data_IF_375635599991
#
_entry.id   IF_375635599991
#
_cell.length_a   1.000
_cell.length_b   1.000
_cell.length_c   1.000
_cell.angle_alpha   90.00
_cell.angle_beta   90.00
_cell.angle_gamma   90.00
#
_symmetry.space_group_name_H-M   'P 1'
#
loop_
_entity.id
_entity.type
_entity.pdbx_description
1 polymer ?
#
# COMPACT_ATOMS: atom_id res chain seq x y z
N UNK A 1 -12.68 29.59 11.00
CA UNK A 1 -11.73 28.61 11.71
C UNK A 1 -12.59 27.02 11.83
N UNK A 2 -12.96 26.57 10.75
CA UNK A 2 -14.55 25.76 10.93
C UNK A 2 -14.64 24.63 10.22
N UNK A 3 -13.69 24.23 9.64
CA UNK A 3 -13.79 23.45 8.69
C UNK A 3 -13.01 22.29 8.47
N UNK A 4 -12.08 21.92 9.34
CA UNK A 4 -11.31 20.19 9.35
C UNK A 4 -12.18 19.43 10.67
N UNK A 5 -13.54 19.33 10.58
CA UNK A 5 -14.00 18.60 11.57
C UNK A 5 -14.09 16.96 10.95
N UNK A 6 -13.04 16.15 11.39
CA UNK A 6 -12.80 15.20 11.32
C UNK A 6 -14.04 13.78 11.02
N UNK A 7 -14.38 13.77 9.87
CA UNK A 7 -16.02 13.11 9.21
C UNK A 7 -15.74 11.69 10.01
N UNK A 8 -16.23 11.47 11.30
CA UNK A 8 -16.89 10.07 11.64
C UNK A 8 -17.80 9.42 10.94
N UNK A 9 -17.95 9.71 10.14
CA UNK A 9 -18.95 8.90 9.22
C UNK A 9 -18.52 7.89 7.98
N UNK A 10 -17.00 8.50 7.85
CA UNK A 10 -16.70 7.44 7.18
C UNK A 10 -16.48 6.16 7.70
N UNK A 11 -16.44 6.14 8.76
CA UNK A 11 -16.07 4.77 9.49
C UNK A 11 -17.32 3.45 8.69
N UNK A 12 -17.12 2.80 7.80
CA UNK A 12 -17.81 2.19 7.18
C UNK A 12 -17.90 0.73 8.85
N UNK A 13 -18.84 0.62 9.74
CA UNK A 13 -18.81 -0.47 10.46
C UNK A 13 -18.81 -1.67 9.69
N UNK A 14 -17.75 -2.20 9.67
CA UNK A 14 -18.01 -3.47 8.79
C UNK A 14 -16.72 -4.64 10.03
N UNK A 15 -17.22 -5.87 10.00
CA UNK A 15 -16.29 -7.11 10.14
C UNK A 15 -14.94 -7.16 9.30
N UNK A 16 -13.76 -7.47 9.91
CA UNK A 16 -12.90 -7.52 9.34
C UNK A 16 -12.36 -8.59 8.16
N UNK A 17 -13.14 -9.44 8.08
CA UNK A 17 -13.75 -10.29 6.75
C UNK A 17 -14.43 -9.32 5.64
N UNK A 18 -15.37 -8.55 6.11
CA UNK A 18 -16.04 -7.75 4.76
C UNK A 18 -15.04 -6.55 4.50
N UNK A 19 -14.53 -6.11 5.33
CA UNK A 19 -13.48 -5.16 4.68
C UNK A 19 -12.32 -5.74 3.75
N UNK A 20 -11.73 -7.06 4.22
CA UNK A 20 -10.91 -7.86 3.46
C UNK A 20 -11.26 -7.90 1.92
N UNK A 21 -12.63 -8.41 1.94
CA UNK A 21 -13.24 -9.06 0.84
C UNK A 21 -13.53 -7.76 0.35
N UNK A 22 -14.03 -6.57 0.79
CA UNK A 22 -14.29 -5.19 -0.26
C UNK A 22 -13.00 -4.92 -0.69
N UNK A 23 -11.97 -4.34 -0.14
CA UNK A 23 -10.28 -4.01 -0.34
C UNK A 23 -9.74 -5.02 -1.60
N UNK A 24 -9.84 -6.41 -1.32
CA UNK A 24 -9.37 -7.34 -2.35
C UNK A 24 -10.15 -7.54 -3.65
N UNK A 25 -11.32 -6.67 -3.88
CA UNK A 25 -11.89 -6.71 -5.11
C UNK A 25 -11.64 -5.41 -5.35
N UNK A 26 -11.43 -4.39 -5.14
CA UNK A 26 -10.95 -2.96 -5.21
C UNK A 26 -9.53 -3.09 -5.91
N UNK A 27 -8.53 -3.49 -4.92
CA UNK A 27 -7.27 -4.21 -5.72
C UNK A 27 -7.35 -4.29 -6.99
N UNK A 28 -8.15 -5.99 -6.85
CA UNK A 28 -8.12 -6.49 -7.82
C UNK A 28 -8.54 -6.04 -9.61
N UNK A 29 -9.25 -4.56 -9.31
CA UNK A 29 -10.04 -3.84 -10.78
C UNK A 29 -8.95 -2.81 -11.08
N UNK A 30 -7.63 -2.84 -10.38
CA UNK A 30 -5.97 -2.29 -10.60
C UNK A 30 -5.27 -2.53 -11.73
N UNK A 31 -4.89 -2.00 -12.00
CA UNK A 31 -3.35 -2.19 -12.55
C UNK A 31 -2.30 -2.50 -11.57
N UNK A 32 -1.16 -3.17 -11.97
CA UNK A 32 -0.10 -3.74 -11.30
C UNK A 32 0.65 -2.42 -10.91
N UNK A 33 0.85 -1.61 -12.07
CA UNK A 33 1.60 0.09 -11.42
C UNK A 33 0.53 1.02 -10.14
N UNK A 34 -0.67 1.10 -10.71
CA UNK A 34 -1.49 1.76 -9.48
C UNK A 34 -1.83 1.00 -8.21
N UNK A 35 -1.39 -0.28 -8.54
CA UNK A 35 -1.33 -0.72 -6.56
C UNK A 35 0.09 -1.20 -6.38
N UNK A 36 1.26 -0.47 -7.10
CA UNK A 36 2.53 -0.32 -6.73
C UNK A 36 2.89 0.79 -6.26
N UNK A 37 1.75 1.79 -6.68
CA UNK A 37 1.97 3.60 -6.26
C UNK A 37 1.46 3.76 -5.40
N UNK A 38 0.20 2.87 -4.66
CA UNK A 38 -0.44 2.57 -3.44
C UNK A 38 -0.03 2.38 -2.74
N UNK A 39 0.92 1.00 -2.34
CA UNK A 39 2.02 0.26 -1.81
C UNK A 39 3.20 1.29 -1.29
N UNK A 40 3.38 2.55 -2.08
CA UNK A 40 4.68 3.35 -1.92
C UNK A 40 4.66 4.02 -0.95
N UNK A 41 2.91 4.90 -1.72
CA UNK A 41 2.26 5.73 -0.90
C UNK A 41 1.68 5.43 0.96
N UNK A 42 1.44 3.79 0.72
CA UNK A 42 1.45 3.42 2.90
C UNK A 42 2.48 3.29 2.84
N UNK A 43 3.54 2.82 2.26
CA UNK A 43 5.02 2.75 2.96
C UNK A 43 5.96 3.69 3.09
N UNK A 44 5.75 5.23 2.30
CA UNK A 44 6.30 6.37 2.59
C UNK A 44 5.49 6.78 3.92
N UNK A 45 3.75 6.78 4.44
CA UNK A 45 3.68 7.04 5.44
C UNK A 45 4.26 6.24 6.71
N UNK A 46 4.15 4.71 6.66
CA UNK A 46 4.60 3.85 7.86
C UNK A 46 5.55 4.23 8.16
N UNK A 47 6.76 4.79 7.06
CA UNK A 47 8.65 4.89 7.34
C UNK A 47 8.90 6.23 7.28
N UNK A 48 8.25 6.88 7.24
CA UNK A 48 7.76 9.01 7.00
C UNK A 48 9.23 8.77 6.37
N UNK A 49 9.16 8.24 5.17
CA UNK A 49 9.86 8.91 3.78
C UNK A 49 8.88 9.84 2.47
N UNK A 50 9.65 10.45 2.07
CA UNK A 50 8.88 11.33 0.66
C UNK A 50 8.61 10.55 -0.17
N UNK A 51 7.43 10.62 -0.48
CA UNK A 51 7.17 9.62 -1.55
C UNK A 51 7.66 9.78 -3.02
N UNK A 52 7.85 10.72 -3.28
CA UNK A 52 9.14 11.45 -4.90
C UNK A 52 10.18 10.80 -4.49
N UNK A 53 10.85 10.23 -3.65
CA UNK A 53 12.51 10.04 -3.53
C UNK A 53 12.24 9.20 -2.25
N UNK A 54 12.32 7.86 -2.28
CA UNK A 54 11.53 6.86 -1.60
C UNK A 54 13.36 6.07 -1.22
N UNK A 55 13.57 6.04 -0.07
CA UNK A 55 14.61 4.87 0.35
C UNK A 55 15.23 4.27 -0.52
N UNK A 56 16.65 4.34 -0.62
CA UNK A 56 17.62 3.37 -2.17
C UNK A 56 17.30 1.79 -1.29
N UNK A 57 17.42 0.98 -2.00
CA UNK A 57 17.09 -0.24 -1.79
C UNK A 57 18.98 -0.66 -1.64
N UNK A 58 19.18 -1.78 -0.47
CA UNK A 58 20.18 -1.77 -0.51
C UNK A 58 20.30 -3.44 -0.82
N UNK A 59 21.28 -3.51 -1.87
CA UNK A 59 21.12 -4.76 -3.03
C UNK A 59 22.56 -5.67 -2.42
N UNK A 60 22.94 -5.35 -1.12
CA UNK A 60 24.31 -6.48 -0.48
C UNK A 60 23.69 -7.16 0.24
N UNK A 61 22.62 -6.82 0.80
CA UNK A 61 21.40 -8.06 1.53
C UNK A 61 20.78 -9.19 1.07
N UNK A 62 20.55 -8.86 -0.18
CA UNK A 62 19.51 -9.63 -1.31
C UNK A 62 20.20 -10.17 -2.17
N UNK A 63 19.88 -11.70 -2.53
CA UNK A 63 20.40 -12.13 -3.40
C UNK A 63 19.42 -13.16 -4.21
N UNK A 64 19.17 -12.63 -5.84
CA UNK A 64 18.37 -13.27 -6.06
C UNK A 64 18.51 -14.70 -6.91
N UNK A 65 18.34 -16.02 -6.19
CA UNK A 65 18.58 -17.08 -7.06
C UNK A 65 17.70 -17.31 -8.00
N UNK A 66 17.81 -17.66 -9.33
CA UNK A 66 17.39 -17.92 -10.22
C UNK A 66 17.28 -19.78 -9.79
N UNK A 67 16.16 -20.08 -9.88
CA UNK A 67 16.34 -21.57 -10.20
C UNK A 67 16.18 -22.14 -11.70
N UNK A 68 17.89 -22.48 -11.99
CA UNK A 68 17.85 -22.77 -12.99
C UNK A 68 17.03 -24.25 -13.33
N UNK A 69 16.11 -24.18 -14.68
CA UNK A 69 15.51 -25.10 -15.08
C UNK A 69 16.34 -26.42 -15.59
N UNK A 70 17.19 -27.38 -14.82
CA UNK A 70 18.05 -28.29 -15.86
C UNK A 70 17.39 -29.44 -15.92
#
# INVERSE_FOLDING_TARGET
MSEFRLDRTAFKAQTAAEASASHAKYYKTLTWQERLKIANYLNSIAYNYPEDNPPRLDRTKFSVRARGNG
#
